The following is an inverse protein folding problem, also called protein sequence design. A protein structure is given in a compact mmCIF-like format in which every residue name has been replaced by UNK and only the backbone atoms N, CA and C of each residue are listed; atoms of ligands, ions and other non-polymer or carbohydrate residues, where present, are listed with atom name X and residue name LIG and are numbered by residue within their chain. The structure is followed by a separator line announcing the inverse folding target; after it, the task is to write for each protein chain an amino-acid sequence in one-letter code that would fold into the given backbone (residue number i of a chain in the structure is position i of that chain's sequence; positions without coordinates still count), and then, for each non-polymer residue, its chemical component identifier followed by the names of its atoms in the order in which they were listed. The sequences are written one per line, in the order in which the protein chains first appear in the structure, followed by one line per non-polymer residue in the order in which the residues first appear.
data_IF_214487325256
#
_entry.id   IF_214487325256
#
_cell.length_a   1.000
_cell.length_b   1.000
_cell.length_c   1.000
_cell.angle_alpha   90.00
_cell.angle_beta   90.00
_cell.angle_gamma   90.00
#
_symmetry.space_group_name_H-M   'P 1'
#
loop_
_entity.id
_entity.type
_entity.pdbx_description
1 polymer ?
#
# COMPACT_ATOMS: atom_id res chain seq x y z
N UNK A 1 30.84 9.99 3.86
CA UNK A 1 29.06 10.10 2.87
C UNK A 1 28.16 9.40 4.32
N UNK A 2 27.43 10.87 4.55
CA UNK A 2 26.84 11.00 5.51
C UNK A 2 25.79 9.58 4.75
N UNK A 3 25.76 8.89 5.83
CA UNK A 3 24.31 7.29 5.74
C UNK A 3 22.98 8.69 6.08
N UNK A 4 22.50 8.20 4.89
CA UNK A 4 20.59 9.11 4.17
C UNK A 4 19.92 8.10 5.53
N UNK A 5 19.71 8.77 6.23
CA UNK A 5 18.26 7.87 7.28
C UNK A 5 17.31 8.17 6.32
N UNK A 6 16.91 6.88 5.67
CA UNK A 6 15.75 6.65 4.72
C UNK A 6 14.89 5.90 5.82
N UNK A 7 13.49 6.19 5.80
CA UNK A 7 12.47 5.36 6.14
C UNK A 7 11.66 4.80 5.35
N UNK A 8 12.17 3.34 5.30
CA UNK A 8 11.93 2.41 4.52
C UNK A 8 9.92 2.33 4.69
N UNK A 9 9.78 1.67 3.40
CA UNK A 9 8.13 1.15 3.16
C UNK A 9 8.02 0.41 2.75
N UNK A 10 7.62 -1.31 2.72
CA UNK A 10 7.14 -2.47 1.91
C UNK A 10 5.74 -2.19 1.53
N UNK A 11 5.46 -1.77 0.33
CA UNK A 11 4.11 -2.02 -0.57
C UNK A 11 4.04 -2.97 -1.16
N UNK A 12 3.08 -4.15 -0.94
CA UNK A 12 2.83 -5.39 -1.81
C UNK A 12 1.01 -5.43 -1.63
N UNK A 13 1.14 -6.06 -2.11
CA UNK A 13 -0.32 -6.77 -2.48
C UNK A 13 -0.82 -7.16 -3.77
N UNK A 14 -1.54 -6.53 -4.23
CA UNK A 14 -2.52 -6.90 -5.48
C UNK A 14 -2.59 -5.30 -6.33
N UNK A 15 -3.76 -5.60 -7.36
CA UNK A 15 -3.43 -4.44 -8.42
C UNK A 15 -3.93 -2.95 -8.19
N UNK A 16 -4.47 -2.82 -6.72
CA UNK A 16 -4.64 -1.49 -6.33
C UNK A 16 -3.74 -1.18 -5.47
N UNK A 17 -2.85 -2.33 -4.79
CA UNK A 17 -1.04 -1.51 -4.59
C UNK A 17 -0.34 -0.95 -5.75
N UNK A 18 -0.33 -1.89 -6.63
CA UNK A 18 0.66 -1.96 -8.06
C UNK A 18 0.04 -0.56 -8.33
N UNK A 19 -1.54 -0.25 -8.59
CA UNK A 19 -1.59 1.51 -9.37
C UNK A 19 -1.79 0.55 -10.50
N UNK A 20 -3.24 0.91 -10.47
CA UNK A 20 -4.20 1.22 -11.88
C UNK A 20 -5.00 2.14 -12.29
N UNK A 21 -5.03 2.96 -11.56
CA UNK A 21 -5.59 4.59 -11.03
C UNK A 21 -4.67 5.03 -12.55
N UNK A 22 -6.06 6.17 -13.62
CA UNK A 22 -5.68 6.48 -14.82
C UNK A 22 -4.34 7.89 -14.17
N UNK A 23 -3.66 8.02 -15.09
CA UNK A 23 -2.13 9.27 -14.78
C UNK A 23 -2.29 10.15 -16.00
N UNK A 24 -3.06 11.17 -15.62
CA UNK A 24 -2.64 12.55 -16.92
C UNK A 24 -0.97 13.00 -17.18
N UNK A 25 -1.02 13.68 -18.32
CA UNK A 25 0.99 14.19 -18.46
C UNK A 25 1.28 14.69 -16.87
N UNK A 26 0.34 15.14 -16.69
CA UNK A 26 0.65 16.39 -15.12
C UNK A 26 1.11 15.53 -13.94
N UNK A 27 0.15 14.67 -13.90
CA UNK A 27 0.55 13.34 -12.61
C UNK A 27 2.21 12.47 -12.71
N UNK A 28 2.41 12.19 -14.45
CA UNK A 28 3.33 11.55 -15.33
C UNK A 28 4.88 12.21 -14.69
N UNK A 29 4.46 13.57 -14.70
CA UNK A 29 5.74 14.65 -14.78
C UNK A 29 5.75 14.72 -13.37
N UNK A 30 5.51 14.76 -12.26
CA UNK A 30 5.44 14.74 -10.95
C UNK A 30 6.71 14.13 -10.60
N UNK A 31 7.31 15.05 -9.78
CA UNK A 31 8.67 14.32 -8.68
C UNK A 31 8.55 14.52 -7.27
N UNK A 32 8.53 14.11 -6.41
CA UNK A 32 8.15 14.57 -4.73
C UNK A 32 9.87 14.57 -4.51
N UNK A 33 9.63 15.70 -3.24
CA UNK A 33 10.62 15.86 -2.68
C UNK A 33 10.81 14.58 -1.67
N UNK A 34 12.37 14.44 -1.51
CA UNK A 34 12.35 13.53 0.16
C UNK A 34 11.81 12.08 -0.28
N UNK A 35 11.51 11.58 -1.53
CA UNK A 35 10.28 10.16 -1.51
C UNK A 35 11.56 9.90 -2.52
N UNK A 36 12.16 9.05 -2.38
CA UNK A 36 13.09 7.39 -3.13
C UNK A 36 12.32 6.46 -3.52
N UNK A 37 12.15 5.85 -4.78
CA UNK A 37 12.00 4.57 -4.87
C UNK A 37 12.79 3.53 -5.00
N UNK A 38 12.96 2.20 -4.28
CA UNK A 38 14.16 0.96 -4.84
C UNK A 38 13.85 0.88 -6.02
N UNK A 39 14.96 0.35 -7.14
CA UNK A 39 15.35 0.17 -8.32
C UNK A 39 15.41 -1.29 -8.79
N UNK A 40 15.85 -1.93 -9.83
CA UNK A 40 16.01 -3.18 -9.58
C UNK A 40 17.24 -3.34 -9.22
N UNK A 41 18.31 -2.52 -9.16
CA UNK A 41 19.47 -3.06 -8.46
C UNK A 41 19.76 -2.71 -6.90
N UNK A 42 18.38 -2.54 -6.66
CA UNK A 42 18.74 -2.18 -5.07
C UNK A 42 19.16 -0.84 -4.30
N UNK A 43 19.04 -0.21 -5.27
CA UNK A 43 19.70 1.41 -5.00
C UNK A 43 18.46 1.93 -4.91
N UNK A 44 18.47 3.36 -4.35
CA UNK A 44 17.53 4.47 -4.04
C UNK A 44 17.45 4.88 -5.32
N UNK A 45 16.17 5.61 -5.82
CA UNK A 45 16.44 6.80 -6.88
C UNK A 45 15.33 7.68 -6.70
N UNK A 46 15.15 8.88 -7.04
CA UNK A 46 13.90 9.92 -7.06
C UNK A 46 12.52 9.48 -7.18
N UNK A 47 11.53 9.15 -6.80
CA UNK A 47 10.29 8.60 -6.95
C UNK A 47 9.43 9.08 -8.05
N UNK A 48 9.31 8.77 -8.84
CA UNK A 48 8.29 9.29 -10.48
C UNK A 48 7.42 7.95 -10.57
N UNK A 49 6.63 8.13 -10.98
CA UNK A 49 5.38 7.18 -11.39
C UNK A 49 5.82 6.76 -12.71
N UNK A 50 5.09 5.32 -12.71
CA UNK A 50 4.56 4.79 -12.04
C UNK A 50 5.38 3.70 -11.04
N UNK A 51 5.28 3.60 -9.50
CA UNK A 51 5.98 3.12 -8.80
C UNK A 51 5.83 1.81 -8.73
N UNK A 52 5.15 1.02 -9.33
CA UNK A 52 6.00 -0.35 -8.85
C UNK A 52 6.29 -0.64 -10.45
N UNK A 53 6.89 0.21 -11.18
CA UNK A 53 7.64 -0.06 -12.33
C UNK A 53 8.89 -1.32 -11.96
N UNK A 54 9.54 -1.46 -11.19
CA UNK A 54 10.43 -1.83 -10.33
C UNK A 54 10.07 -3.22 -9.92
N UNK A 55 8.80 -3.31 -9.81
CA UNK A 55 8.02 -5.13 -9.29
C UNK A 55 8.53 -6.05 -10.01
N UNK A 56 9.39 -6.92 -9.22
CA UNK A 56 10.05 -8.18 -9.39
C UNK A 56 8.86 -9.34 -10.00
N UNK A 57 7.74 -9.04 -9.37
CA UNK A 57 6.60 -9.65 -9.58
C UNK A 57 5.35 -8.88 -10.27
N UNK A 58 5.82 -7.77 -10.84
CA UNK A 58 4.54 -7.47 -11.92
C UNK A 58 4.10 -8.03 -12.76
N UNK A 59 2.69 -8.04 -13.63
CA UNK A 59 2.29 -8.09 -14.83
C UNK A 59 3.10 -7.30 -15.72
N UNK A 60 2.64 -6.85 -16.68
CA UNK A 60 3.41 -6.15 -18.16
C UNK A 60 3.09 -4.37 -17.24
N UNK A 61 4.64 -3.87 -17.98
CA UNK A 61 5.16 -2.34 -17.48
C UNK A 61 3.48 -1.07 -17.97
N UNK A 62 3.08 -1.72 -18.95
CA UNK A 62 1.97 -0.75 -19.34
C UNK A 62 0.67 -1.31 -18.69
N UNK A 63 0.78 -1.85 -17.36
CA UNK A 63 -0.76 -1.92 -16.64
C UNK A 63 -0.10 -1.27 -15.42
N UNK A 64 0.99 0.06 -15.52
CA UNK A 64 1.26 -0.07 -14.10
C UNK A 64 1.49 1.93 -14.25
N UNK A 65 0.03 2.16 -12.89
CA UNK A 65 -0.32 3.49 -13.20
C UNK A 65 -0.21 3.77 -11.73
N UNK A 66 -1.12 5.16 -11.50
CA UNK A 66 -0.79 5.73 -9.96
C UNK A 66 -1.52 4.27 -8.71
N UNK A 67 -0.78 4.31 -7.73
CA UNK A 67 -1.44 3.46 -6.51
C UNK A 67 -0.94 4.40 -5.34
N UNK A 68 -1.43 3.84 -4.22
CA UNK A 68 -1.84 4.70 -3.07
C UNK A 68 -0.02 5.22 -2.07
N UNK A 69 0.77 4.35 -3.10
CA UNK A 69 1.85 4.40 -2.23
C UNK A 69 2.69 5.70 -2.69
N UNK A 70 2.29 6.78 -3.60
CA UNK A 70 2.31 7.77 -4.17
C UNK A 70 2.10 8.84 -2.90
N UNK A 71 0.83 9.19 -2.22
CA UNK A 71 0.48 10.47 -1.33
C UNK A 71 0.77 9.52 -0.23
N UNK A 72 0.69 8.33 0.59
CA UNK A 72 1.64 7.55 1.57
C UNK A 72 2.88 8.52 1.89
N UNK A 73 3.85 8.13 0.75
CA UNK A 73 4.79 8.50 1.21
C UNK A 73 5.49 10.04 0.86
N UNK A 74 4.65 10.86 0.33
CA UNK A 74 4.41 11.98 -0.15
C UNK A 74 4.33 12.74 1.76
N UNK A 75 2.88 12.25 2.29
CA UNK A 75 2.85 12.60 3.68
C UNK A 75 3.35 12.59 4.36
N UNK A 76 4.49 11.30 4.50
CA UNK A 76 5.21 10.61 5.62
C UNK A 76 6.44 11.47 5.41
N UNK A 77 7.02 12.24 4.12
CA UNK A 77 8.24 12.58 4.05
C UNK A 77 7.55 14.34 4.52
N UNK A 78 6.14 14.68 4.23
CA UNK A 78 6.08 16.32 5.15
C UNK A 78 6.03 15.50 6.61
N UNK A 79 5.12 15.27 6.64
CA UNK A 79 5.09 14.85 8.22
C UNK A 79 6.23 14.97 9.15
N UNK A 80 7.41 13.97 8.61
CA UNK A 80 8.60 13.61 9.32
C UNK A 80 9.45 14.60 9.29
N UNK A 81 9.66 15.31 8.06
CA UNK A 81 11.36 15.97 7.51
C UNK A 81 11.84 15.35 6.75
N UNK A 82 12.11 13.95 7.21
CA UNK A 82 12.97 12.82 6.54
C UNK A 82 12.52 12.54 5.28
N UNK A 83 13.69 11.89 5.06
CA UNK A 83 13.53 10.85 3.68
C UNK A 83 12.88 9.75 3.87
N UNK A 84 11.88 9.45 2.55
CA UNK A 84 10.70 8.35 2.90
C UNK A 84 11.47 7.40 1.37
N UNK A 85 11.98 5.78 1.26
CA UNK A 85 12.21 4.61 0.59
C UNK A 85 11.08 4.16 0.51
N UNK A 86 10.79 3.66 -0.67
CA UNK A 86 8.86 3.01 -0.90
C UNK A 86 10.12 1.58 -1.90
N UNK A 87 9.96 0.71 -1.86
CA UNK A 87 9.87 -0.65 -1.76
C UNK A 87 8.64 -1.03 -2.55
N UNK A 88 7.84 -0.45 -3.53
CA UNK A 88 7.09 -1.19 -4.08
C UNK A 88 6.90 -2.52 -5.17
N UNK A 89 6.45 -3.30 -4.54
CA UNK A 89 6.65 -4.90 -5.17
C UNK A 89 5.85 -5.92 -5.07
N UNK A 90 4.75 -4.91 -6.10
CA UNK A 90 2.82 -5.57 -6.09
C UNK A 90 2.54 -6.63 -7.03
N UNK A 91 1.58 -7.51 -7.11
CA UNK A 91 0.99 -7.96 -8.23
C UNK A 91 -0.88 -8.39 -8.58
N UNK A 92 -0.97 -7.70 -9.87
CA UNK A 92 -1.88 -7.22 -10.10
C UNK A 92 -2.51 -8.52 -9.69
N UNK A 93 -3.99 -9.22 -9.53
CA UNK A 93 -5.25 -10.31 -9.45
C UNK A 93 -4.38 -11.30 -8.25
N UNK A 94 -3.13 -11.06 -7.63
CA UNK A 94 -2.95 -12.42 -6.82
C UNK A 94 -3.78 -12.60 -5.72
N UNK A 95 -3.80 -14.04 -5.21
CA UNK A 95 -4.83 -14.27 -4.17
C UNK A 95 -3.73 -14.22 -3.35
N UNK A 96 -4.25 -14.19 -1.45
CA UNK A 96 -3.31 -14.62 -0.55
C UNK A 96 -2.56 -15.66 -0.48
N UNK A 97 -3.25 -16.99 -0.97
CA UNK A 97 -1.92 -18.12 -1.25
C UNK A 97 -0.78 -17.94 -1.97
N UNK A 98 -0.46 -16.90 -2.38
CA UNK A 98 0.92 -16.84 -3.55
C UNK A 98 1.60 -15.75 -3.08
N UNK A 99 1.41 -15.38 -1.49
CA UNK A 99 1.75 -14.51 -0.42
C UNK A 99 2.21 -15.69 0.79
N UNK A 100 1.85 -16.42 0.53
CA UNK A 100 2.63 -17.35 1.98
C UNK A 100 3.88 -17.59 1.65
N UNK A 101 4.96 -17.76 3.14
CA UNK A 101 5.86 -18.13 2.83
C UNK A 101 6.81 -19.09 1.99
N UNK A 102 7.35 -19.42 1.69
CA UNK A 102 8.47 -19.85 0.87
C UNK A 102 7.40 -19.96 -0.92
N UNK A 103 6.68 -18.89 -1.23
CA UNK A 103 6.18 -18.44 -2.62
C UNK A 103 6.94 -17.47 -3.04
N UNK A 104 6.68 -17.43 -4.51
CA UNK A 104 7.52 -16.60 -5.45
C UNK A 104 7.24 -14.83 -4.67
N UNK A 105 6.34 -14.43 -4.29
CA UNK A 105 6.15 -13.23 -4.19
C UNK A 105 6.53 -13.27 -2.66
N UNK A 106 6.22 -14.02 -1.91
CA UNK A 106 7.01 -13.72 -0.28
C UNK A 106 7.80 -13.39 -0.38
N UNK A 107 9.01 -14.63 -0.81
CA UNK A 107 10.55 -15.01 -1.17
C UNK A 107 10.94 -13.44 -1.35
N UNK A 108 10.37 -12.80 -2.64
CA UNK A 108 10.63 -11.87 -3.24
C UNK A 108 10.40 -10.37 -2.28
N UNK A 109 9.52 -10.27 -1.69
CA UNK A 109 8.72 -9.09 -0.62
C UNK A 109 10.18 -9.18 0.16
N UNK A 110 11.08 -10.57 0.91
CA UNK A 110 11.72 -10.85 1.71
C UNK A 110 13.00 -10.34 1.16
N UNK A 111 13.33 -10.94 -0.05
CA UNK A 111 14.85 -10.54 -0.68
C UNK A 111 14.80 -8.78 -0.43
N UNK A 112 13.77 -8.39 -1.19
CA UNK A 112 14.18 -6.44 -1.39
C UNK A 112 14.12 -6.35 -0.22
N UNK A 113 13.18 -6.17 0.73
CA UNK A 113 13.35 -5.73 1.70
C UNK A 113 14.81 -5.99 2.47
N UNK A 114 15.09 -7.02 2.11
CA UNK A 114 16.41 -7.30 3.12
C UNK A 114 17.89 -6.48 2.26
N UNK A 115 17.53 -6.18 1.36
CA UNK A 115 18.93 -5.54 0.25
C UNK A 115 19.02 -4.20 0.58
N UNK A 116 17.42 -3.78 1.61
CA UNK A 116 17.66 -2.39 2.10
C UNK A 116 18.38 -2.04 3.64
N UNK A 117 18.19 -3.02 4.27
CA UNK A 117 18.61 -3.08 5.46
C UNK A 117 19.96 -2.98 5.49
N UNK A 118 20.99 -3.07 4.98
CA UNK A 118 22.22 -2.35 4.92
C UNK A 118 22.54 -0.90 4.88
N UNK A 119 21.16 -0.18 4.13
CA UNK A 119 20.94 1.23 4.33
C UNK A 119 19.97 2.03 4.77
N UNK A 120 19.24 1.79 5.22
CA UNK A 120 18.04 1.74 5.76
C UNK A 120 17.21 0.63 7.22
N UNK A 121 15.92 1.41 7.33
CA UNK A 121 15.29 0.08 8.70
C UNK A 121 13.82 0.57 8.03
N UNK A 122 13.28 -0.61 7.67
CA UNK A 122 11.63 -0.89 7.42
C UNK A 122 11.06 -0.23 8.25
N UNK A 123 10.37 0.99 7.77
CA UNK A 123 9.04 1.02 8.99
C UNK A 123 7.95 0.95 9.00
N UNK A 124 7.32 0.29 8.12
CA UNK A 124 5.96 -0.17 7.91
C UNK A 124 6.05 -0.98 6.54
N UNK A 125 4.73 -1.80 6.68
CA UNK A 125 4.38 -2.55 5.47
C UNK A 125 3.32 -2.04 5.02
N UNK A 126 2.60 -1.90 4.11
CA UNK A 126 1.31 -1.43 3.35
C UNK A 126 1.08 -2.63 2.50
N UNK A 127 -0.07 -2.86 2.57
CA UNK A 127 -0.97 -3.92 2.21
C UNK A 127 -2.58 -3.82 1.85
N UNK A 128 -2.06 -4.15 0.31
CA UNK A 128 -3.75 -3.83 -0.27
C UNK A 128 -4.34 -5.13 -1.23
N UNK A 129 -4.47 -6.37 -0.72
CA UNK A 129 -5.23 -7.13 -1.44
C UNK A 129 -6.39 -7.74 -1.19
N UNK A 130 -7.13 -8.54 -2.20
CA UNK A 130 -7.92 -9.35 -1.27
C UNK A 130 -9.60 -9.89 -2.43
N UNK A 131 -9.38 -8.71 -3.66
CA UNK A 131 -10.11 -8.67 -4.47
C UNK A 131 -10.15 -10.39 -4.89
N UNK A 132 -9.70 -10.78 -5.48
CA UNK A 132 -9.18 -12.17 -5.82
C UNK A 132 -9.37 -13.10 -5.09
N UNK A 133 -9.47 -13.30 -3.62
CA UNK A 133 -10.07 -14.15 -2.65
C UNK A 133 -11.46 -13.33 -2.43
N UNK A 134 -12.33 -12.25 -2.33
CA UNK A 134 -13.31 -12.03 -2.12
C UNK A 134 -14.37 -12.65 -3.64
N UNK A 135 -13.99 -12.54 -4.86
CA UNK A 135 -14.57 -13.43 -5.94
C UNK A 135 -13.08 -14.71 -6.80
N UNK A 136 -13.99 -14.83 -7.49
CA UNK A 136 -13.51 -16.01 -8.39
C UNK A 136 -13.11 -16.80 -8.14
N UNK A 137 -11.84 -17.28 -8.68
CA UNK A 137 -11.00 -18.63 -8.69
C UNK A 137 -10.88 -19.17 -7.32
N UNK A 138 -9.87 -17.97 -6.98
CA UNK A 138 -9.08 -17.94 -5.76
C UNK A 138 -10.04 -17.76 -4.56
N UNK A 139 -11.23 -17.71 -4.60
CA UNK A 139 -12.19 -17.33 -3.65
C UNK A 139 -11.92 -18.32 -2.58
N UNK A 140 -12.27 -17.31 -1.09
CA UNK A 140 -11.88 -18.10 -0.08
C UNK A 140 -12.74 -17.40 1.14
N UNK A 141 -13.36 -18.06 2.60
CA UNK A 141 -13.67 -17.97 3.42
C UNK A 141 -12.82 -16.72 4.43
N UNK A 142 -13.57 -15.46 4.46
CA UNK A 142 -13.30 -14.47 5.15
C UNK A 142 -12.73 -15.03 6.22
N UNK A 143 -12.80 -15.97 7.34
CA UNK A 143 -12.12 -16.72 8.14
C UNK A 143 -10.82 -17.11 7.76
N UNK A 144 -10.85 -18.14 6.79
CA UNK A 144 -9.54 -18.43 6.01
C UNK A 144 -8.95 -18.05 5.44
N UNK A 145 -9.17 -16.18 5.16
CA UNK A 145 -8.07 -15.46 4.56
C UNK A 145 -7.51 -14.81 5.87
N UNK A 146 -8.04 -14.43 6.75
CA UNK A 146 -7.72 -14.19 7.99
C UNK A 146 -6.87 -14.98 8.85
N UNK A 147 -6.90 -16.36 8.76
CA UNK A 147 -5.55 -16.97 9.09
C UNK A 147 -4.50 -17.14 8.40
N UNK A 148 -4.94 -16.73 6.85
CA UNK A 148 -3.49 -17.30 6.07
C UNK A 148 -2.99 -15.61 6.30
N UNK A 149 -3.48 -14.36 6.29
CA UNK A 149 -2.97 -13.23 6.18
C UNK A 149 -2.00 -12.97 7.36
N UNK A 150 -2.29 -13.46 8.75
CA UNK A 150 -2.21 -13.15 10.13
C UNK A 150 -0.87 -14.16 10.12
N UNK A 151 -0.64 -15.61 9.60
CA UNK A 151 0.38 -16.62 9.63
C UNK A 151 1.17 -15.53 8.94
N UNK A 152 1.08 -15.34 7.77
CA UNK A 152 2.12 -14.49 6.08
C UNK A 152 2.35 -13.44 7.48
N UNK A 153 2.05 -12.60 8.02
CA UNK A 153 2.64 -11.40 8.40
C UNK A 153 3.33 -11.66 9.83
N UNK A 154 2.74 -12.68 10.49
CA UNK A 154 4.14 -13.08 11.58
C UNK A 154 5.43 -13.69 10.72
N UNK A 155 5.71 -14.28 9.76
CA UNK A 155 6.15 -15.22 8.99
C UNK A 155 7.19 -13.95 8.53
N UNK A 156 6.70 -13.00 8.12
CA UNK A 156 6.76 -11.48 7.40
C UNK A 156 7.90 -11.19 8.09
N UNK A 157 7.53 -10.65 9.52
CA UNK A 157 7.91 -9.49 10.42
C UNK A 157 9.26 -10.37 11.53
N UNK A 158 8.78 -11.79 11.17
CA UNK A 158 9.94 -12.59 11.65
C UNK A 158 11.40 -13.08 10.89
N UNK A 159 11.10 -13.09 9.41
CA UNK A 159 12.26 -13.11 8.51
C UNK A 159 12.82 -11.98 7.97
N UNK A 160 12.09 -10.76 8.59
CA UNK A 160 12.75 -9.52 8.67
C UNK A 160 13.09 -8.88 9.66
N UNK A 161 13.73 -9.48 10.70
CA UNK A 161 14.28 -9.39 11.92
C UNK A 161 13.90 -8.45 13.07
N UNK A 162 12.00 -7.79 12.13
CA UNK A 162 11.68 -7.01 13.66
C UNK A 162 10.22 -7.69 13.85
N UNK A 163 9.39 -8.24 14.93
CA UNK A 163 7.98 -8.67 15.19
C UNK A 163 7.30 -7.60 14.87
N UNK A 164 7.78 -6.30 15.40
CA UNK A 164 7.13 -4.90 15.74
C UNK A 164 6.52 -4.19 14.55
N UNK A 165 7.23 -4.19 12.97
CA UNK A 165 7.06 -3.61 12.18
C UNK A 165 5.23 -3.54 12.16
N UNK A 166 4.82 -2.09 11.97
CA UNK A 166 3.51 -1.92 11.94
C UNK A 166 2.92 -2.14 10.46
N UNK A 167 1.73 -2.52 10.62
CA UNK A 167 1.32 -3.17 9.05
C UNK A 167 -0.16 -2.46 8.52
N UNK A 168 -0.20 -1.89 7.64
CA UNK A 168 -1.28 -1.00 7.47
C UNK A 168 -2.03 -1.59 6.44
N UNK A 169 -3.30 -2.15 6.38
CA UNK A 169 -4.02 -3.37 5.74
C UNK A 169 -5.07 -1.69 5.13
N UNK A 170 -5.50 -2.01 3.69
CA UNK A 170 -6.64 -1.53 2.98
C UNK A 170 -7.76 -2.07 2.72
N UNK A 171 -9.14 -1.70 3.00
CA UNK A 171 -10.53 -2.39 2.61
C UNK A 171 -10.48 -1.95 1.47
N UNK A 172 -11.51 -3.20 0.60
CA UNK A 172 -11.63 -3.10 -0.64
C UNK A 172 -12.57 -2.02 -0.87
N UNK A 173 -12.33 -1.62 -2.27
CA UNK A 173 -13.74 -0.54 -2.84
C UNK A 173 -15.38 -1.18 -2.29
N UNK A 174 -16.18 -0.36 -2.49
CA UNK A 174 -17.80 -0.46 -1.71
C UNK A 174 -18.54 -0.25 -3.24
N UNK A 175 -18.01 -0.63 -4.29
CA UNK A 175 -18.97 -0.24 -5.29
C UNK A 175 -19.36 -1.84 -6.13
N UNK A 176 -20.24 -1.89 -7.11
CA UNK A 176 -20.95 -2.57 -7.32
C UNK A 176 -20.12 -3.87 -8.52
N UNK A 177 -18.51 -3.86 -8.12
CA UNK A 177 -17.82 -4.81 -8.77
C UNK A 177 -18.29 -5.88 -8.69
N UNK A 178 -18.76 -6.41 -6.99
CA UNK A 178 -19.28 -7.50 -6.61
C UNK A 178 -20.58 -7.51 -5.42
N UNK A 179 -20.61 -8.14 -5.35
CA UNK A 179 -22.08 -8.25 -4.12
C UNK A 179 -21.85 -7.37 -3.07
N UNK A 180 -22.30 -6.52 -2.57
CA UNK A 180 -22.41 -5.54 -1.57
C UNK A 180 -22.38 -6.43 0.18
N UNK A 181 -22.92 -7.59 0.22
CA UNK A 181 -22.92 -7.94 1.50
C UNK A 181 -21.36 -9.08 1.35
N UNK A 182 -20.79 -9.30 0.03
CA UNK A 182 -19.66 -10.14 -0.05
C UNK A 182 -18.25 -9.15 0.63
N UNK A 183 -18.75 -8.21 -0.34
CA UNK A 183 -17.78 -6.72 -0.41
C UNK A 183 -17.40 -6.65 1.45
N UNK A 184 -18.66 -6.28 2.00
CA UNK A 184 -19.02 -5.50 3.34
C UNK A 184 -18.10 -6.85 4.07
N UNK A 185 -18.40 -8.17 4.75
CA UNK A 185 -18.14 -8.98 5.51
C UNK A 185 -16.46 -9.62 5.34
N UNK A 186 -15.95 -9.17 3.88
CA UNK A 186 -14.86 -9.00 3.55
C UNK A 186 -14.19 -7.87 4.30
N UNK A 187 -14.94 -6.39 4.18
CA UNK A 187 -13.72 -5.49 4.26
C UNK A 187 -14.54 -5.62 6.44
N UNK A 188 -15.08 -6.19 6.84
CA UNK A 188 -15.49 -6.33 8.53
C UNK A 188 -14.37 -6.97 9.00
N UNK A 189 -14.08 -8.54 8.19
CA UNK A 189 -12.88 -9.04 8.32
C UNK A 189 -11.51 -8.44 8.27
N UNK A 190 -11.05 -7.81 7.20
CA UNK A 190 -10.16 -6.61 7.61
C UNK A 190 -10.11 -6.14 8.34
N UNK A 191 -10.73 -5.41 9.11
CA UNK A 191 -11.10 -4.25 10.36
C UNK A 191 -10.56 -5.63 11.55
N UNK A 192 -11.11 -6.77 11.65
CA UNK A 192 -11.17 -7.67 12.88
C UNK A 192 -9.80 -8.32 12.57
N UNK A 193 -8.59 -8.13 11.14
CA UNK A 193 -7.51 -8.78 11.48
C UNK A 193 -6.59 -7.95 12.22
N UNK A 194 -7.14 -5.85 12.20
CA UNK A 194 -6.27 -5.06 12.91
C UNK A 194 -6.71 -4.63 14.39
N UNK A 195 -7.46 -5.89 14.97
CA UNK A 195 -8.10 -5.97 16.13
C UNK A 195 -7.18 -7.18 16.52
N UNK A 196 -6.76 -7.81 16.30
CA UNK A 196 -6.15 -9.21 16.58
C UNK A 196 -4.81 -8.76 16.35
N UNK A 197 -4.06 -8.89 15.25
CA UNK A 197 -3.07 -8.92 15.13
C UNK A 197 -2.09 -7.33 15.52
N UNK A 198 -0.92 -7.86 16.35
CA UNK A 198 -0.25 -6.39 17.44
C UNK A 198 0.25 -5.32 16.10
N UNK A 199 0.63 -3.94 16.40
CA UNK A 199 1.06 -3.18 15.20
C UNK A 199 0.66 -3.09 13.98
N UNK A 200 -0.69 -3.30 14.09
CA UNK A 200 -1.84 -3.75 12.87
C UNK A 200 -2.90 -2.36 12.62
N UNK A 201 -3.22 -2.05 11.41
CA UNK A 201 -4.22 -0.33 11.30
C UNK A 201 -5.15 -1.38 10.47
N UNK A 202 -6.51 -0.96 10.01
CA UNK A 202 -7.25 -0.77 8.80
C UNK A 202 -7.78 0.70 8.52
N UNK A 203 -7.61 0.61 7.27
CA UNK A 203 -8.10 1.75 6.84
C UNK A 203 -8.83 1.45 6.06
N UNK A 204 -10.45 2.52 6.14
CA UNK A 204 -11.61 2.16 5.15
C UNK A 204 -11.47 2.67 3.82
N UNK A 205 -12.27 2.44 2.75
CA UNK A 205 -12.49 2.73 1.68
C UNK A 205 -14.02 3.24 1.61
N UNK A 206 -14.23 3.59 2.51
CA UNK A 206 -15.81 4.24 2.77
C UNK A 206 -15.50 5.81 1.82
N UNK A 207 -16.66 6.22 1.15
CA UNK A 207 -16.66 7.61 0.18
C UNK A 207 -15.31 7.70 -0.72
N UNK A 208 -14.98 6.06 -1.03
CA UNK A 208 -14.22 6.48 -2.45
C UNK A 208 -14.63 5.80 -3.32
N UNK A 209 -14.06 6.34 -4.61
CA UNK A 209 -14.76 6.33 -5.72
C UNK A 209 -14.27 5.32 -6.75
N UNK A 210 -14.72 4.21 -7.61
CA UNK A 210 -14.09 3.62 -8.66
C UNK A 210 -13.35 4.41 -9.58
N UNK A 211 -12.52 3.74 -10.50
CA UNK A 211 -11.62 4.15 -11.93
C UNK A 211 -12.39 4.32 -12.76
N UNK A 212 -13.54 3.36 -12.93
CA UNK A 212 -14.77 2.99 -13.88
C UNK A 212 -16.38 2.68 -13.04
N UNK A 213 -16.89 3.70 -12.88
CA UNK A 213 -18.01 3.89 -12.41
C UNK A 213 -19.04 3.22 -13.55
N UNK A 214 -19.83 2.28 -12.71
CA UNK A 214 -21.00 1.43 -13.32
C UNK A 214 -20.42 -0.01 -14.29
N UNK A 215 -19.32 0.08 -13.56
CA UNK A 215 -18.04 -1.63 -14.01
C UNK A 215 -18.14 -1.95 -13.11
N UNK A 216 -18.25 -3.54 -13.61
CA UNK A 216 -17.20 -4.59 -12.52
C UNK A 216 -15.91 -4.44 -12.37
N UNK A 217 -15.27 -3.00 -12.53
CA UNK A 217 -14.14 -3.04 -12.52
C UNK A 217 -13.65 -2.77 -10.92
N UNK A 218 -12.79 -3.65 -10.10
CA UNK A 218 -12.78 -3.18 -8.52
C UNK A 218 -11.72 -2.03 -8.44
N UNK A 219 -11.31 -1.38 -9.01
CA UNK A 219 -10.01 -0.41 -9.20
C UNK A 219 -10.44 0.72 -8.76
N UNK A 220 -9.86 1.65 -7.83
CA UNK A 220 -9.84 2.68 -7.31
C UNK A 220 -9.35 3.72 -8.28
N UNK A 221 -10.23 4.81 -8.17
CA UNK A 221 -10.01 5.80 -9.05
C UNK A 221 -8.62 6.90 -8.44
N UNK A 222 -8.38 7.54 -9.52
CA UNK A 222 -6.71 8.44 -9.21
C UNK A 222 -7.32 9.43 -7.77
N UNK A 223 -8.54 10.13 -7.12
CA UNK A 223 -8.85 10.99 -6.38
C UNK A 223 -8.90 9.84 -4.80
N UNK A 224 -9.05 8.54 -5.02
CA UNK A 224 -9.51 7.35 -4.69
C UNK A 224 -8.04 7.15 -3.58
N UNK A 225 -7.76 6.62 -5.08
CA UNK A 225 -5.56 6.21 -4.72
C UNK A 225 -5.13 6.78 -3.87
N UNK A 226 -5.48 8.26 -4.42
CA UNK A 226 -4.17 9.30 -3.18
C UNK A 226 -4.98 9.90 -1.95
N UNK A 227 -6.36 9.40 -1.93
CA UNK A 227 -7.03 9.63 -0.73
C UNK A 227 -6.64 8.10 0.26
N UNK A 228 -6.77 7.01 -0.36
CA UNK A 228 -6.16 6.06 0.04
C UNK A 228 -4.62 6.27 0.95
N UNK A 229 -3.98 6.57 -0.40
CA UNK A 229 -2.64 6.71 0.37
C UNK A 229 -2.29 7.68 1.60
N UNK A 230 -2.96 8.54 1.96
CA UNK A 230 -3.14 9.57 2.65
C UNK A 230 -3.81 9.05 4.24
N UNK A 231 -4.59 8.22 3.99
CA UNK A 231 -5.40 7.23 5.02
C UNK A 231 -4.20 6.70 5.36
N UNK A 232 -3.02 5.22 4.57
CA UNK A 232 -2.26 4.30 5.07
C UNK A 232 -0.82 5.53 6.01
N UNK A 233 -0.51 7.09 5.86
CA UNK A 233 -0.23 7.77 6.49
C UNK A 233 -0.62 8.16 8.09
N UNK A 234 -1.81 8.45 7.76
CA UNK A 234 -2.72 8.75 9.14
C UNK A 234 -2.75 7.59 10.10
N UNK A 235 -2.71 6.20 9.47
CA UNK A 235 -2.72 5.07 10.88
C UNK A 235 -1.67 4.75 10.74
N UNK A 236 -1.06 5.02 10.20
CA UNK A 236 1.04 4.59 10.68
C UNK A 236 0.70 5.85 11.74
N UNK A 237 0.95 6.79 11.18
CA UNK A 237 1.72 8.27 12.44
C UNK A 237 0.75 7.74 13.95
N UNK A 238 -0.45 7.22 13.73
CA UNK A 238 -1.58 6.58 14.74
C UNK A 238 -0.84 5.87 15.78
N UNK A 239 -0.80 4.62 14.82
CA UNK A 239 -0.01 3.43 15.35
C UNK A 239 1.12 3.97 16.04
N UNK A 240 1.81 5.14 15.93
CA UNK A 240 3.01 5.27 16.71
C UNK A 240 3.15 5.96 17.80
N UNK A 241 2.14 6.44 18.44
CA UNK A 241 1.24 7.36 19.48
C UNK A 241 1.32 8.57 19.26
N UNK A 242 1.51 9.43 17.66
CA UNK A 242 1.31 10.50 17.51
C UNK A 242 0.16 10.84 17.47
N UNK A 243 -0.94 11.10 18.10
CA UNK A 243 -2.22 11.84 17.77
C UNK A 243 -2.23 12.78 17.75
N UNK A 244 -1.58 13.77 18.32
CA UNK A 244 -1.39 15.46 18.20
C UNK A 244 -1.34 15.73 16.87
N UNK A 245 -0.72 15.58 16.32
CA UNK A 245 -0.16 16.09 15.02
C UNK A 245 -0.86 15.98 13.87
N UNK A 246 -1.85 14.64 14.00
CA UNK A 246 -2.62 14.52 12.71
C UNK A 246 -3.67 15.62 12.25
N UNK A 247 -4.42 16.05 13.39
CA UNK A 247 -4.81 16.96 13.35
C UNK A 247 -4.55 18.42 12.53
N UNK A 248 -3.53 18.46 12.74
CA UNK A 248 -2.61 19.91 12.12
C UNK A 248 -2.17 19.43 10.73
N UNK A 249 -2.16 18.10 10.61
CA UNK A 249 -1.81 18.11 9.36
C UNK A 249 -2.77 17.67 7.99
N UNK A 250 -3.95 17.56 8.76
CA UNK A 250 -5.41 16.87 8.33
C UNK A 250 -6.00 18.53 7.38
N UNK A 251 -5.48 19.57 7.62
CA UNK A 251 -6.23 20.73 7.18
C UNK A 251 -5.28 21.32 5.90
N UNK A 252 -3.98 20.96 5.88
CA UNK A 252 -2.85 21.72 4.99
C UNK A 252 -2.96 20.80 3.99
N UNK A 253 -3.31 19.08 4.35
CA UNK A 253 -3.15 18.07 3.00
C UNK A 253 -4.39 18.19 2.43
N UNK A 254 -5.47 18.29 2.88
CA UNK A 254 -7.06 18.34 2.58
C UNK A 254 -7.17 19.44 1.48
N UNK A 255 -5.96 20.34 1.29
CA UNK A 255 -6.35 21.82 0.58
C UNK A 255 -4.86 21.55 -0.67
N UNK A 256 -4.15 20.95 -0.05
CA UNK A 256 -2.99 20.85 -1.56
C UNK A 256 -3.46 19.68 -2.05
N UNK A 257 -3.87 18.75 -1.86
CA UNK A 257 -4.35 17.71 -2.46
C UNK A 257 -5.67 17.68 -3.57
N UNK A 258 -6.29 18.89 -2.94
CA UNK A 258 -7.53 19.56 -3.86
C UNK A 258 -6.90 20.48 -4.87
N UNK A 259 -6.10 20.55 -4.43
CA UNK A 259 -5.52 21.79 -5.98
C UNK A 259 -4.91 21.01 -6.45
N UNK A 260 -4.14 20.20 -5.90
CA UNK A 260 -3.91 19.16 -7.56
C UNK A 260 -4.68 18.50 -7.93
N UNK A 261 -6.02 17.80 -7.82
CA UNK A 261 -6.90 17.25 -8.53
C UNK A 261 -7.45 18.19 -9.48
N UNK A 262 -7.34 19.88 -9.69
CA UNK A 262 -7.97 20.67 -10.11
C UNK A 262 -7.19 21.11 -11.52
N UNK A 263 -5.81 20.49 -11.79
CA UNK A 263 -5.50 20.99 -13.19
C UNK A 263 -5.37 19.49 -13.74
#
# INVERSE_FOLDING_TARGET
QRQMCIRDSLCIGQSNMAGRALMNDSLRALSLDNVYLMNNNGDFEKATLPLNRYSTIRKDISMQHLGPAWSFAQSMAEYTGHKVGLIVNARGGSAIQEWEKGTLYYNEAVRRSMAVAKAGKLKAILWHQGESNCLGEYKISPQEYKQRFICMIRQLRHDLGCDSIPVIIGQLGRWEWADSKVVNDFNAMLVSIAEELPNCSCVLSEGLAPAYPGTSDPHFGTAAQLTMGIRYAKALIVLKGDVVSVWKSCIKMCTDCLLACRL
#
